data_IF_845931451430
#
_entry.id   IF_845931451430
#
_cell.length_a   1.000
_cell.length_b   1.000
_cell.length_c   1.000
_cell.angle_alpha   90.00
_cell.angle_beta   90.00
_cell.angle_gamma   90.00
#
_symmetry.space_group_name_H-M   'P 1'
#
loop_
_entity.id
_entity.type
_entity.pdbx_description
1 polymer ?
#
# COMPACT_ATOMS: atom_id res chain seq x y z
N UNK A 1 -41.69 11.38 -72.45
CA UNK A 1 -40.57 11.19 -73.48
C UNK A 1 -39.69 10.06 -72.60
N UNK A 2 -39.73 8.90 -72.48
CA UNK A 2 -38.96 8.27 -73.73
C UNK A 2 -37.98 6.80 -72.70
N UNK A 3 -38.07 5.86 -72.84
CA UNK A 3 -38.63 4.83 -73.50
C UNK A 3 -37.21 4.15 -73.92
N UNK A 4 -36.89 2.87 -74.02
CA UNK A 4 -35.62 2.11 -74.84
C UNK A 4 -34.36 2.69 -74.13
N UNK A 5 -33.64 1.46 -73.20
CA UNK A 5 -33.29 0.46 -74.09
C UNK A 5 -33.42 -0.48 -72.96
N UNK A 6 -34.32 -1.90 -72.99
CA UNK A 6 -34.39 -3.14 -72.66
C UNK A 6 -33.44 -3.75 -73.21
N UNK A 7 -33.02 -4.81 -73.41
CA UNK A 7 -32.73 -6.03 -73.80
C UNK A 7 -31.09 -5.71 -74.64
N UNK A 8 -30.29 -6.68 -73.52
CA UNK A 8 -28.81 -7.23 -73.47
C UNK A 8 -28.43 -7.85 -73.12
N UNK A 9 -29.39 -8.71 -72.52
CA UNK A 9 -28.52 -9.52 -71.26
C UNK A 9 -28.09 -10.45 -72.45
N UNK A 10 -27.15 -10.79 -73.02
CA UNK A 10 -26.36 -11.49 -73.14
C UNK A 10 -25.81 -12.64 -72.61
N UNK A 11 -26.22 -13.86 -72.62
CA UNK A 11 -25.50 -14.65 -71.38
C UNK A 11 -24.46 -15.05 -71.66
N UNK A 12 -23.65 -14.24 -70.52
CA UNK A 12 -21.87 -14.86 -70.16
C UNK A 12 -22.19 -16.46 -69.92
N UNK A 13 -21.21 -16.73 -70.83
CA UNK A 13 -20.73 -18.31 -70.48
C UNK A 13 -20.29 -18.65 -68.86
N UNK A 14 -21.15 -19.31 -68.41
CA UNK A 14 -20.68 -19.63 -66.79
C UNK A 14 -19.36 -19.69 -67.03
N UNK A 15 -18.41 -18.61 -66.27
CA UNK A 15 -16.89 -18.37 -66.10
C UNK A 15 -16.54 -19.23 -64.79
N UNK A 16 -15.73 -20.23 -65.86
CA UNK A 16 -15.03 -21.79 -65.58
C UNK A 16 -13.81 -20.93 -64.18
N UNK A 17 -13.95 -21.07 -63.17
CA UNK A 17 -13.24 -21.00 -61.66
C UNK A 17 -11.71 -21.30 -62.39
N UNK A 18 -11.30 -20.52 -62.77
CA UNK A 18 -9.81 -20.50 -63.16
C UNK A 18 -9.08 -21.21 -62.21
N UNK A 19 -7.98 -22.11 -61.96
CA UNK A 19 -7.45 -23.17 -60.97
C UNK A 19 -6.45 -21.79 -59.92
N UNK A 20 -6.83 -20.38 -59.78
CA UNK A 20 -6.18 -19.49 -59.24
C UNK A 20 -5.64 -19.72 -57.98
N UNK A 21 -6.68 -20.40 -57.28
CA UNK A 21 -6.63 -21.33 -55.94
C UNK A 21 -5.18 -21.91 -55.83
N UNK A 22 -4.52 -22.80 -56.76
CA UNK A 22 -3.57 -23.42 -56.40
C UNK A 22 -2.13 -22.67 -56.62
N UNK A 23 -2.55 -21.70 -57.89
CA UNK A 23 -1.42 -20.70 -57.97
C UNK A 23 -1.51 -19.50 -56.72
N UNK A 24 -2.14 -19.13 -56.45
CA UNK A 24 -1.82 -18.45 -55.42
C UNK A 24 -1.34 -18.89 -53.93
N UNK A 25 -1.35 -20.42 -53.55
CA UNK A 25 -1.09 -21.46 -52.84
C UNK A 25 0.71 -21.11 -53.17
N UNK A 26 0.65 -22.08 -54.26
CA UNK A 26 2.05 -21.71 -54.95
C UNK A 26 3.03 -20.27 -54.40
N UNK A 27 2.49 -19.31 -54.84
CA UNK A 27 3.09 -17.97 -54.71
C UNK A 27 3.35 -17.48 -53.31
N UNK A 28 1.91 -17.88 -52.47
CA UNK A 28 2.46 -18.02 -51.14
C UNK A 28 3.53 -18.17 -50.10
N UNK A 29 3.69 -19.91 -50.67
CA UNK A 29 4.66 -20.38 -50.15
C UNK A 29 5.98 -20.05 -50.68
N UNK A 30 6.48 -19.68 -51.75
CA UNK A 30 7.23 -19.08 -52.18
C UNK A 30 7.56 -17.88 -51.72
N UNK A 31 7.06 -17.15 -51.10
CA UNK A 31 7.19 -16.12 -50.46
C UNK A 31 7.46 -16.40 -48.93
N UNK A 32 6.99 -16.91 -48.43
CA UNK A 32 7.66 -17.20 -46.74
C UNK A 32 8.84 -18.06 -46.91
N UNK A 33 9.45 -18.81 -48.07
CA UNK A 33 10.77 -19.18 -48.18
C UNK A 33 11.86 -17.86 -48.68
N UNK A 34 11.32 -17.22 -49.02
CA UNK A 34 11.74 -15.97 -49.72
C UNK A 34 11.87 -14.56 -48.44
N UNK A 35 11.13 -14.62 -47.75
CA UNK A 35 11.00 -14.12 -46.61
C UNK A 35 11.86 -14.61 -45.25
N UNK A 36 11.81 -16.34 -45.14
CA UNK A 36 12.91 -16.89 -44.53
C UNK A 36 14.56 -16.51 -44.79
N UNK A 37 14.78 -16.60 -46.10
CA UNK A 37 15.88 -16.47 -46.32
C UNK A 37 16.19 -15.21 -45.86
N UNK A 38 15.60 -14.42 -46.15
CA UNK A 38 15.75 -12.46 -45.97
C UNK A 38 15.91 -12.03 -44.37
N UNK A 39 15.42 -13.47 -43.88
CA UNK A 39 14.84 -13.11 -42.17
C UNK A 39 16.80 -13.57 -41.82
N UNK A 40 17.09 -14.75 -42.30
CA UNK A 40 17.93 -15.69 -42.04
C UNK A 40 19.24 -14.86 -42.49
N UNK A 41 19.47 -13.88 -43.01
CA UNK A 41 20.39 -13.30 -44.23
C UNK A 41 20.41 -12.12 -43.19
N UNK A 42 19.70 -11.04 -42.68
CA UNK A 42 19.50 -10.11 -41.42
C UNK A 42 19.93 -10.18 -40.30
N UNK A 43 19.15 -11.84 -40.05
CA UNK A 43 19.75 -12.00 -38.70
C UNK A 43 21.68 -12.26 -38.71
N UNK A 44 22.22 -12.68 -39.80
CA UNK A 44 24.06 -13.20 -40.03
C UNK A 44 24.11 -11.87 -40.35
N UNK A 45 23.72 -10.50 -40.53
CA UNK A 45 24.11 -9.28 -40.85
C UNK A 45 24.52 -8.59 -39.38
N UNK A 46 23.60 -9.22 -38.84
CA UNK A 46 23.19 -8.16 -36.63
C UNK A 46 24.47 -9.28 -36.35
N UNK A 47 24.39 -10.55 -36.87
CA UNK A 47 25.78 -11.39 -36.32
C UNK A 47 26.76 -10.61 -36.19
N UNK A 48 27.06 -10.90 -37.61
CA UNK A 48 28.74 -10.28 -37.54
C UNK A 48 28.83 -8.64 -37.49
N UNK A 49 27.87 -8.06 -37.72
CA UNK A 49 27.52 -6.75 -36.76
C UNK A 49 28.32 -6.65 -34.89
N UNK A 50 27.36 -7.48 -34.37
CA UNK A 50 27.78 -7.66 -33.19
C UNK A 50 29.08 -8.67 -33.03
N UNK A 51 29.37 -9.32 -33.83
CA UNK A 51 30.44 -10.30 -33.75
C UNK A 51 32.09 -9.29 -32.88
N UNK A 52 32.19 -8.07 -33.21
CA UNK A 52 33.34 -7.22 -32.50
C UNK A 52 33.05 -7.06 -30.84
N UNK A 53 32.13 -7.22 -30.71
CA UNK A 53 31.96 -6.99 -29.13
C UNK A 53 31.51 -8.18 -28.54
N UNK A 54 31.70 -9.29 -28.63
CA UNK A 54 32.08 -10.56 -28.02
C UNK A 54 33.26 -11.06 -27.49
N UNK A 55 33.69 -11.60 -26.47
CA UNK A 55 34.73 -11.43 -25.71
C UNK A 55 35.95 -12.35 -25.91
N UNK A 56 36.05 -12.97 -27.39
CA UNK A 56 37.43 -13.58 -28.09
C UNK A 56 37.95 -12.42 -28.76
N UNK A 57 36.63 -11.63 -29.39
CA UNK A 57 37.25 -10.16 -30.92
C UNK A 57 37.48 -9.04 -30.29
N UNK A 58 36.29 -8.81 -28.96
CA UNK A 58 36.93 -6.97 -28.27
C UNK A 58 38.12 -7.25 -27.97
N UNK A 59 38.88 -8.02 -27.81
CA UNK A 59 40.46 -7.59 -27.57
C UNK A 59 41.21 -7.00 -29.08
N UNK A 60 40.66 -7.79 -29.74
CA UNK A 60 41.78 -7.81 -31.34
C UNK A 60 40.60 -6.45 -31.55
N UNK A 61 39.54 -6.03 -31.94
CA UNK A 61 38.99 -5.43 -31.94
C UNK A 61 38.92 -3.58 -31.40
N UNK A 62 39.09 -3.65 -30.38
CA UNK A 62 38.85 -2.27 -29.43
C UNK A 62 39.95 -1.21 -29.76
N UNK A 63 41.04 -1.35 -30.47
CA UNK A 63 42.31 -0.59 -30.83
C UNK A 63 42.10 -0.51 -32.20
N UNK A 64 40.95 -1.00 -32.84
CA UNK A 64 40.70 -0.06 -34.56
C UNK A 64 39.15 -0.39 -35.26
N UNK A 65 38.07 -0.27 -34.08
CA UNK A 65 36.98 -0.40 -33.77
C UNK A 65 36.02 0.77 -35.23
N UNK A 66 37.23 1.93 -35.36
CA UNK A 66 36.45 3.02 -36.39
C UNK A 66 36.70 2.61 -37.77
N UNK A 67 38.05 1.61 -38.27
CA UNK A 67 38.24 0.86 -39.04
C UNK A 67 37.59 -0.35 -39.63
N UNK A 68 37.20 -1.34 -38.85
CA UNK A 68 36.60 -2.52 -38.32
C UNK A 68 34.87 -1.99 -39.07
N UNK A 69 34.18 -1.37 -37.79
CA UNK A 69 33.19 -1.43 -38.16
C UNK A 69 32.25 -0.62 -40.31
N UNK A 70 33.27 0.24 -40.46
CA UNK A 70 32.79 0.20 -41.94
C UNK A 70 33.14 -0.52 -42.74
N UNK A 71 33.99 -2.29 -42.42
CA UNK A 71 34.57 -2.43 -43.54
C UNK A 71 33.27 -3.86 -43.32
N UNK A 72 32.54 -3.94 -42.34
CA UNK A 72 31.94 -5.30 -41.27
C UNK A 72 30.50 -4.77 -42.45
N UNK A 73 30.38 -3.03 -41.87
CA UNK A 73 29.05 -2.58 -42.65
C UNK A 73 29.07 -2.73 -44.43
N UNK A 74 30.30 -2.32 -44.88
CA UNK A 74 30.09 -2.81 -46.14
C UNK A 74 29.58 -3.89 -46.98
N UNK A 75 30.63 -4.96 -46.31
CA UNK A 75 30.41 -6.42 -46.19
C UNK A 75 29.28 -7.03 -46.14
N UNK A 76 28.68 -6.43 -45.10
CA UNK A 76 26.92 -6.68 -44.79
C UNK A 76 26.15 -5.91 -46.33
N UNK A 77 26.34 -4.89 -46.60
CA UNK A 77 25.55 -4.15 -47.68
C UNK A 77 25.55 -5.22 -49.10
N UNK A 78 26.70 -5.39 -49.16
CA UNK A 78 27.05 -6.13 -50.67
C UNK A 78 26.43 -7.56 -50.49
N UNK A 79 26.26 -7.92 -49.29
CA UNK A 79 25.64 -9.61 -49.15
C UNK A 79 24.05 -9.12 -49.80
N UNK A 80 23.63 -8.02 -48.63
CA UNK A 80 22.54 -7.81 -48.90
C UNK A 80 21.51 -7.48 -50.20
N UNK A 81 22.69 -6.22 -51.10
CA UNK A 81 22.31 -6.69 -52.12
C UNK A 81 22.04 -7.51 -53.34
N UNK A 82 23.48 -8.46 -53.12
CA UNK A 82 23.49 -9.98 -53.41
C UNK A 82 21.98 -10.99 -53.20
N UNK A 83 21.70 -10.96 -51.90
CA UNK A 83 20.87 -11.81 -52.00
C UNK A 83 19.12 -11.34 -52.17
N UNK A 84 18.69 -9.70 -52.14
CA UNK A 84 17.93 -9.52 -53.18
C UNK A 84 17.97 -9.35 -54.26
N UNK A 85 19.06 -9.11 -54.93
CA UNK A 85 18.97 -9.96 -56.46
C UNK A 85 18.59 -11.22 -56.95
N UNK A 86 18.51 -12.25 -56.05
CA UNK A 86 18.39 -13.51 -56.22
C UNK A 86 17.29 -13.82 -55.52
N UNK A 87 16.24 -12.86 -54.94
CA UNK A 87 14.61 -12.98 -54.55
C UNK A 87 13.99 -12.45 -55.62
N UNK A 88 13.27 -12.75 -56.71
CA UNK A 88 12.50 -12.53 -57.48
C UNK A 88 11.60 -11.63 -57.12
N UNK A 89 10.80 -12.21 -55.75
CA UNK A 89 9.27 -12.02 -55.73
C UNK A 89 9.60 -10.77 -54.46
N UNK A 90 10.65 -10.69 -54.18
CA UNK A 90 10.51 -9.66 -52.83
C UNK A 90 11.23 -8.09 -53.45
N UNK A 91 10.92 -7.10 -53.76
CA UNK A 91 11.02 -5.77 -53.90
C UNK A 91 11.81 -5.05 -53.02
N UNK A 92 12.92 -4.39 -53.51
CA UNK A 92 13.11 -3.27 -52.60
C UNK A 92 12.72 -2.39 -52.06
N UNK A 93 11.46 -1.78 -52.62
CA UNK A 93 10.15 -1.22 -51.66
C UNK A 93 9.31 -1.72 -50.93
N UNK A 94 9.43 -3.03 -50.92
CA UNK A 94 8.85 -4.04 -49.84
C UNK A 94 9.65 -4.12 -48.48
N UNK A 95 10.88 -4.10 -48.87
CA UNK A 95 12.15 -4.40 -47.44
C UNK A 95 12.10 -2.91 -47.30
N UNK A 96 11.91 -1.97 -47.73
CA UNK A 96 11.67 -0.20 -46.97
C UNK A 96 10.47 -0.68 -46.06
N UNK A 97 9.13 -0.31 -46.56
CA UNK A 97 8.43 -0.67 -46.18
C UNK A 97 8.56 -1.79 -44.40
N UNK A 98 8.63 -2.47 -44.79
CA UNK A 98 8.97 -3.11 -43.81
C UNK A 98 9.73 -3.16 -42.44
N UNK A 99 11.03 -2.40 -43.27
CA UNK A 99 11.92 -1.62 -42.17
C UNK A 99 11.15 -0.70 -41.22
N UNK A 100 10.30 0.44 -42.47
CA UNK A 100 9.39 1.15 -41.62
C UNK A 100 8.55 0.88 -40.69
N UNK A 101 7.80 -0.46 -41.13
CA UNK A 101 6.86 -0.95 -40.08
C UNK A 101 7.49 -1.25 -38.88
N UNK A 102 8.48 -2.33 -38.56
CA UNK A 102 9.20 -2.86 -37.65
C UNK A 102 9.78 -0.94 -36.71
N UNK A 103 10.23 -0.26 -37.64
CA UNK A 103 10.52 0.95 -36.81
C UNK A 103 9.65 1.55 -36.06
N UNK A 104 8.06 1.39 -36.81
CA UNK A 104 6.79 1.93 -36.02
C UNK A 104 6.45 1.49 -34.83
N UNK A 105 6.53 -0.04 -34.87
CA UNK A 105 6.42 -0.37 -33.82
C UNK A 105 7.24 -0.49 -32.67
N UNK A 106 8.66 -0.27 -32.99
CA UNK A 106 9.73 0.19 -31.68
C UNK A 106 9.32 1.02 -31.28
N UNK A 107 8.64 2.33 -32.08
CA UNK A 107 8.47 3.55 -31.64
C UNK A 107 7.10 3.22 -30.68
N UNK A 108 6.20 3.15 -30.97
CA UNK A 108 5.09 3.07 -30.63
C UNK A 108 5.48 2.17 -28.94
N UNK A 109 6.34 0.93 -28.94
CA UNK A 109 6.94 0.58 -27.97
C UNK A 109 7.46 1.19 -26.92
N UNK A 110 8.29 2.07 -27.15
CA UNK A 110 9.40 3.09 -26.48
C UNK A 110 8.15 4.03 -26.31
N UNK A 111 7.22 4.40 -26.90
CA UNK A 111 6.18 5.40 -26.14
C UNK A 111 5.38 4.86 -25.16
N UNK A 112 4.91 3.54 -25.17
CA UNK A 112 4.35 3.13 -24.30
C UNK A 112 5.60 2.57 -23.06
N UNK A 113 6.43 2.39 -23.06
CA UNK A 113 7.39 2.36 -21.75
C UNK A 113 7.71 3.73 -21.20
N UNK A 114 7.19 4.63 -21.95
CA UNK A 114 7.80 6.07 -21.49
C UNK A 114 6.22 6.48 -20.49
N UNK A 115 5.59 6.47 -21.45
CA UNK A 115 4.27 6.67 -20.65
C UNK A 115 4.22 6.29 -19.35
N UNK A 116 4.11 4.20 -19.32
CA UNK A 116 4.29 3.68 -18.02
C UNK A 116 5.56 4.44 -17.01
N UNK A 117 6.56 4.79 -17.48
CA UNK A 117 7.49 5.45 -16.61
C UNK A 117 7.06 6.69 -15.86
N UNK A 118 6.18 7.62 -16.89
CA UNK A 118 5.54 8.69 -16.58
C UNK A 118 4.63 8.68 -15.58
N UNK A 119 3.94 7.48 -15.77
CA UNK A 119 3.17 7.26 -14.80
C UNK A 119 3.24 6.95 -13.54
N UNK A 120 4.25 6.17 -13.29
CA UNK A 120 4.58 5.23 -12.26
C UNK A 120 5.50 6.52 -11.26
N UNK A 121 6.52 7.38 -12.28
CA UNK A 121 6.85 8.54 -11.48
C UNK A 121 5.78 9.70 -10.91
N UNK A 122 5.00 10.02 -11.38
CA UNK A 122 4.13 10.38 -11.10
C UNK A 122 3.35 9.74 -10.06
N UNK A 123 2.62 8.30 -9.73
CA UNK A 123 2.74 8.07 -8.33
C UNK A 123 3.31 8.10 -7.32
N UNK A 124 4.69 7.89 -7.45
CA UNK A 124 6.04 8.35 -6.83
C UNK A 124 5.26 9.04 -5.80
N UNK A 125 5.26 10.67 -7.16
CA UNK A 125 4.84 12.22 -6.31
C UNK A 125 3.74 12.42 -5.97
N UNK A 126 2.88 11.38 -6.24
CA UNK A 126 1.32 11.51 -5.50
C UNK A 126 1.46 10.86 -3.58
N UNK A 127 2.05 9.73 -3.67
CA UNK A 127 2.84 9.27 -2.71
C UNK A 127 3.24 9.71 -1.75
N UNK A 128 4.46 10.64 -2.21
CA UNK A 128 5.73 11.13 -1.35
C UNK A 128 5.10 12.88 -0.96
N UNK A 129 3.86 13.49 -1.32
CA UNK A 129 3.07 14.40 -1.40
C UNK A 129 1.82 14.33 -0.52
N UNK A 130 1.18 13.27 -0.56
CA UNK A 130 -0.19 12.92 -0.31
C UNK A 130 -0.39 13.14 0.99
N UNK A 131 0.44 13.62 2.19
CA UNK A 131 0.52 14.31 3.40
C UNK A 131 0.32 15.71 3.39
N UNK A 132 0.98 16.54 2.17
CA UNK A 132 0.33 17.88 2.12
C UNK A 132 -0.71 17.89 1.24
N UNK A 133 -1.11 17.33 0.56
CA UNK A 133 -2.29 17.28 0.02
C UNK A 133 -3.60 16.55 0.79
N UNK A 134 -3.52 16.06 1.83
CA UNK A 134 -4.71 16.07 2.83
C UNK A 134 -4.32 17.14 3.84
N UNK A 135 -3.31 17.46 4.31
CA UNK A 135 -3.41 18.93 4.53
C UNK A 135 -3.99 19.92 4.26
N UNK A 136 -3.38 20.24 2.48
CA UNK A 136 -4.15 21.59 1.93
C UNK A 136 -5.49 21.49 1.98
N UNK A 137 -6.66 19.76 1.51
CA UNK A 137 -7.77 19.16 2.02
C UNK A 137 -8.36 19.78 3.04
N UNK A 138 -7.89 20.26 4.52
CA UNK A 138 -8.12 19.98 5.55
C UNK A 138 -8.35 18.68 6.27
N UNK A 139 -7.68 17.64 5.97
CA UNK A 139 -7.59 16.64 6.54
C UNK A 139 -6.42 16.81 7.95
N UNK A 140 -7.14 16.62 8.87
CA UNK A 140 -6.10 16.97 9.79
C UNK A 140 -5.34 16.28 10.67
N UNK A 141 -5.68 14.46 10.55
CA UNK A 141 -5.30 13.56 11.08
C UNK A 141 -4.99 12.86 9.16
N UNK A 142 -4.01 13.36 8.79
CA UNK A 142 -3.44 12.43 7.52
C UNK A 142 -3.55 10.84 7.38
N UNK A 143 -3.54 10.62 8.70
CA UNK A 143 -2.62 9.01 8.82
C UNK A 143 -3.78 8.45 9.20
N UNK A 144 -5.45 9.31 9.60
CA UNK A 144 -6.40 8.09 9.59
C UNK A 144 -7.13 8.06 7.96
N UNK A 145 -6.88 8.86 7.04
CA UNK A 145 -7.04 8.12 5.85
C UNK A 145 -6.58 7.64 5.28
N UNK A 146 -5.01 7.75 4.78
CA UNK A 146 -4.23 6.93 4.25
C UNK A 146 -3.39 6.08 5.03
N UNK A 147 -4.25 4.57 4.86
CA UNK A 147 -3.34 3.64 5.88
C UNK A 147 -1.78 3.31 5.35
N UNK A 148 -1.50 2.83 6.28
CA UNK A 148 0.46 2.94 6.01
C UNK A 148 0.33 1.91 5.21
N UNK A 149 1.30 1.81 4.83
CA UNK A 149 1.70 0.00 3.67
C UNK A 149 1.32 -0.89 4.65
N UNK A 150 1.56 -1.53 5.36
CA UNK A 150 1.00 -2.38 6.32
C UNK A 150 -0.63 -2.90 6.68
N UNK A 151 -1.45 -2.10 6.30
CA UNK A 151 -2.67 -1.86 6.16
C UNK A 151 -3.34 -2.22 5.18
N UNK A 152 -2.68 -2.11 4.10
CA UNK A 152 -2.99 -2.02 2.73
C UNK A 152 -2.73 -3.77 2.68
N UNK A 153 -1.10 -4.21 3.32
CA UNK A 153 -0.84 -5.48 2.93
C UNK A 153 -1.85 -6.48 4.31
N UNK A 154 -2.25 -5.93 5.13
CA UNK A 154 -3.00 -6.46 5.99
C UNK A 154 -4.48 -6.52 5.71
N UNK A 155 -5.02 -5.65 4.50
CA UNK A 155 -6.39 -5.17 3.96
C UNK A 155 -7.12 -4.92 4.86
N UNK A 156 -6.57 -3.86 6.01
CA UNK A 156 -7.16 -3.28 6.38
C UNK A 156 -7.97 -3.64 7.65
N UNK A 157 -7.12 -5.14 8.10
CA UNK A 157 -8.10 -6.03 9.26
C UNK A 157 -8.01 -5.37 10.49
N UNK A 158 -9.42 -4.79 10.87
CA UNK A 158 -9.62 -4.46 12.44
C UNK A 158 -9.26 -5.79 13.52
N UNK A 159 -9.06 -6.71 12.79
CA UNK A 159 -8.80 -7.61 14.21
C UNK A 159 -7.82 -7.95 14.92
N UNK A 160 -6.71 -7.19 14.52
CA UNK A 160 -5.61 -6.82 15.08
C UNK A 160 -5.96 -5.94 16.47
N UNK A 161 -6.40 -5.09 16.38
CA UNK A 161 -6.61 -4.40 17.53
C UNK A 161 -7.69 -4.61 18.62
N UNK A 162 -7.34 -4.46 19.77
CA UNK A 162 -8.06 -5.13 20.93
C UNK A 162 -8.03 -3.93 21.30
N UNK A 163 -9.44 -3.74 22.11
CA UNK A 163 -9.81 -1.98 22.48
C UNK A 163 -9.54 -2.16 24.57
N UNK A 164 -8.68 -1.21 24.65
CA UNK A 164 -8.48 -0.49 25.95
C UNK A 164 -9.05 0.15 26.64
N UNK A 165 -9.31 0.94 27.88
CA UNK A 165 -9.69 1.52 28.43
C UNK A 165 -9.10 2.25 28.94
N UNK A 166 -8.21 3.52 28.91
CA UNK A 166 -7.69 4.46 30.04
C UNK A 166 -8.21 5.16 31.16
N UNK A 167 -8.63 5.07 32.29
CA UNK A 167 -8.46 5.50 33.09
C UNK A 167 -7.84 7.21 33.40
N UNK A 168 -8.07 8.12 33.82
CA UNK A 168 -6.97 8.71 34.21
C UNK A 168 -8.12 9.46 35.64
N UNK A 169 -7.16 9.68 36.65
CA UNK A 169 -8.17 9.70 38.00
C UNK A 169 -7.72 11.08 38.38
N UNK A 170 -6.37 11.61 38.38
CA UNK A 170 -5.61 12.88 38.56
C UNK A 170 -4.91 12.97 38.39
N UNK A 171 -4.03 14.34 38.17
CA UNK A 171 -2.66 14.82 38.12
C UNK A 171 -2.29 15.65 39.03
N UNK A 172 -1.34 15.85 39.39
CA UNK A 172 -0.49 16.73 40.31
C UNK A 172 0.63 17.03 40.38
N UNK A 173 1.01 18.27 40.64
CA UNK A 173 2.48 18.76 40.39
C UNK A 173 2.99 19.57 38.70
N UNK A 174 1.66 20.13 38.23
CA UNK A 174 1.62 20.73 36.93
C UNK A 174 2.76 22.27 37.01
N UNK A 175 3.28 22.53 35.89
CA UNK A 175 3.34 23.95 35.97
C UNK A 175 2.65 25.01 35.83
N UNK A 176 3.04 26.15 36.00
CA UNK A 176 1.70 27.10 35.53
C UNK A 176 1.96 27.79 34.48
N UNK A 177 1.45 27.52 33.23
CA UNK A 177 1.35 28.17 31.74
C UNK A 177 1.31 29.90 31.80
N UNK A 178 0.85 30.45 33.05
CA UNK A 178 1.01 31.83 33.09
C UNK A 178 1.01 31.91 34.74
N UNK A 179 1.82 33.48 34.54
CA UNK A 179 2.37 33.86 36.04
C UNK A 179 1.33 33.93 36.35
N UNK A 180 0.39 34.55 35.98
CA UNK A 180 -1.05 35.15 37.10
C UNK A 180 -2.31 34.70 36.90
N UNK A 181 -2.31 33.87 35.85
CA UNK A 181 -3.69 32.71 35.81
C UNK A 181 -3.61 31.54 36.28
N UNK A 182 -4.19 30.95 37.14
CA UNK A 182 -4.80 29.41 37.24
C UNK A 182 -4.90 29.00 35.65
N UNK A 183 -4.46 27.59 35.77
CA UNK A 183 -4.57 26.00 34.34
C UNK A 183 -5.78 26.31 34.20
N UNK A 184 -6.42 26.12 33.01
CA UNK A 184 -8.07 25.64 32.23
C UNK A 184 -7.37 24.17 31.78
N UNK A 185 -7.29 23.08 32.56
CA UNK A 185 -6.54 22.05 32.20
C UNK A 185 -7.56 21.28 31.63
N UNK A 186 -6.66 20.18 30.80
CA UNK A 186 -7.72 19.10 30.03
C UNK A 186 -6.49 18.29 29.47
N UNK A 187 -7.24 16.96 29.65
CA UNK A 187 -5.90 16.01 28.81
C UNK A 187 -6.07 15.72 27.39
N UNK A 188 -5.62 15.26 26.36
CA UNK A 188 -5.52 14.52 25.37
C UNK A 188 -4.76 13.32 24.90
N UNK A 189 -5.36 12.66 24.72
CA UNK A 189 -4.45 11.18 24.54
C UNK A 189 -5.03 11.11 22.91
N UNK A 190 -3.91 10.43 22.34
CA UNK A 190 -3.52 10.24 20.91
C UNK A 190 -2.65 9.03 20.74
N UNK A 191 -3.14 7.61 20.68
CA UNK A 191 -2.88 6.52 20.10
C UNK A 191 -2.67 5.96 18.97
N UNK A 192 -1.61 6.60 17.80
CA UNK A 192 -1.59 6.01 16.74
C UNK A 192 -2.64 5.62 15.67
N UNK A 193 -3.66 4.82 15.18
CA UNK A 193 -4.60 4.87 14.11
C UNK A 193 -5.80 5.83 15.07
N UNK A 194 -5.79 5.80 16.30
CA UNK A 194 -7.37 6.46 17.47
C UNK A 194 -7.36 8.13 17.06
N UNK A 195 -8.67 8.45 16.64
CA UNK A 195 -8.54 9.83 16.44
C UNK A 195 -8.48 10.54 17.76
N UNK A 196 -7.72 11.76 18.62
CA UNK A 196 -7.23 12.30 19.54
C UNK A 196 -8.74 12.15 20.47
N UNK A 197 -8.50 11.76 21.54
CA UNK A 197 -9.97 11.85 22.27
C UNK A 197 -9.07 13.19 23.41
N UNK A 198 -10.23 13.88 23.83
CA UNK A 198 -10.03 14.85 24.70
C UNK A 198 -11.00 14.89 26.13
N UNK A 199 -10.57 14.79 27.18
CA UNK A 199 -11.17 14.90 28.54
C UNK A 199 -12.46 16.18 28.34
N UNK A 200 -12.75 16.46 29.31
CA UNK A 200 -13.49 17.27 29.74
C UNK A 200 -12.47 18.85 30.50
N UNK A 201 -12.59 20.12 30.27
CA UNK A 201 -12.07 21.19 30.60
C UNK A 201 -12.51 21.17 31.84
N UNK A 202 -11.40 21.40 33.16
CA UNK A 202 -11.25 21.47 34.55
C UNK A 202 -10.65 22.96 34.81
N UNK A 203 -11.60 23.74 34.91
CA UNK A 203 -11.66 25.66 35.16
C UNK A 203 -10.57 25.50 36.48
N UNK A 204 -9.88 26.95 36.30
CA UNK A 204 -9.13 27.18 37.45
C UNK A 204 -8.61 26.18 38.28
N UNK A 205 -8.32 24.82 37.64
CA UNK A 205 -7.59 23.92 38.44
C UNK A 205 -6.00 24.19 38.50
N UNK A 206 -5.31 25.22 38.75
CA UNK A 206 -4.24 25.75 39.30
C UNK A 206 -2.48 24.44 39.03
N UNK A 207 -2.59 23.96 39.86
CA UNK A 207 -1.03 22.40 40.03
C UNK A 207 -1.56 21.62 40.35
N UNK A 208 -2.77 21.16 39.92
CA UNK A 208 -3.09 19.69 41.05
C UNK A 208 -4.93 19.99 39.88
N UNK A 209 -5.33 18.58 39.50
CA UNK A 209 -6.72 18.82 39.18
C UNK A 209 -7.03 17.07 38.78
N UNK A 210 -8.40 16.99 39.40
CA UNK A 210 -8.78 15.32 39.51
C UNK A 210 -10.09 15.27 38.54
N UNK A 211 -9.78 14.85 37.51
CA UNK A 211 -10.77 14.11 36.22
C UNK A 211 -11.84 12.98 36.44
N UNK A 212 -11.22 12.00 37.24
CA UNK A 212 -12.14 10.65 36.82
C UNK A 212 -12.48 10.65 35.74
N UNK A 213 -12.31 10.34 34.47
CA UNK A 213 -12.64 10.40 33.15
C UNK A 213 -11.72 8.76 32.89
N UNK A 214 -12.39 8.08 31.71
CA UNK A 214 -12.30 6.78 30.75
C UNK A 214 -12.24 7.34 29.45
N UNK A 215 -11.42 6.48 28.87
CA UNK A 215 -11.22 7.24 27.29
C UNK A 215 -11.24 5.47 26.56
N UNK A 216 -11.64 4.58 26.15
CA UNK A 216 -11.59 4.06 25.29
C UNK A 216 -10.83 3.90 23.80
N UNK A 217 -9.59 3.21 23.50
CA UNK A 217 -9.11 3.43 22.47
C UNK A 217 -8.54 1.95 21.87
N UNK A 218 -8.30 2.09 20.44
CA UNK A 218 -7.95 0.78 19.55
C UNK A 218 -6.50 0.87 20.04
N UNK A 219 -5.96 -0.64 20.78
CA UNK A 219 -4.67 -1.49 20.87
C UNK A 219 -3.88 -1.64 19.98
N UNK A 220 -2.84 -2.26 18.98
CA UNK A 220 -2.29 -2.90 18.61
C UNK A 220 -0.99 -3.41 19.13
N UNK A 221 -1.24 -4.53 19.88
CA UNK A 221 0.23 -5.09 20.61
C UNK A 221 1.67 -5.20 19.40
N UNK A 222 1.37 -5.39 18.53
CA UNK A 222 2.00 -5.93 17.38
C UNK A 222 3.12 -4.17 16.83
N UNK A 223 2.34 -3.40 16.81
CA UNK A 223 2.54 -1.83 16.58
C UNK A 223 3.75 -1.48 17.47
N UNK A 224 4.64 -1.94 17.42
CA UNK A 224 6.38 -0.91 18.41
C UNK A 224 6.17 0.13 17.99
N UNK A 225 6.48 0.93 16.57
CA UNK A 225 6.38 2.13 16.45
C UNK A 225 5.70 2.89 17.05
N UNK A 226 4.48 2.33 16.78
CA UNK A 226 3.26 3.91 17.71
C UNK A 226 3.38 3.52 19.24
N UNK A 227 3.25 5.45 19.94
CA UNK A 227 3.35 5.62 21.29
C UNK A 227 2.06 6.28 21.69
N UNK A 228 1.52 5.93 22.86
CA UNK A 228 0.23 6.56 23.44
C UNK A 228 1.22 7.78 24.21
N UNK A 229 0.63 8.70 23.42
CA UNK A 229 0.86 10.08 23.67
C UNK A 229 -0.51 10.82 24.73
N UNK A 230 -0.26 11.22 25.85
CA UNK A 230 -1.13 11.50 26.72
C UNK A 230 -0.49 13.11 27.14
N UNK A 231 -0.96 14.29 26.75
CA UNK A 231 -0.44 15.74 26.76
C UNK A 231 -1.57 16.40 27.57
N UNK A 232 -1.23 17.18 28.77
CA UNK A 232 -1.72 17.47 29.82
C UNK A 232 -2.03 19.44 28.84
N UNK A 233 -2.89 19.78 28.26
CA UNK A 233 -2.97 20.89 28.01
C UNK A 233 -3.75 22.29 28.64
N UNK A 234 -3.28 23.25 28.62
CA UNK A 234 -4.27 24.53 29.08
C UNK A 234 -5.03 24.78 28.02
N UNK A 235 -6.56 25.22 28.37
CA UNK A 235 -6.95 25.84 27.51
C UNK A 235 -7.04 26.97 27.24
N UNK A 236 -7.04 28.09 26.30
CA UNK A 236 -6.91 29.36 25.82
C UNK A 236 -8.08 29.77 25.29
N UNK A 237 -8.39 31.26 25.41
CA UNK A 237 -9.09 31.62 24.11
C UNK A 237 -8.72 31.28 22.68
N UNK A 238 -7.83 31.87 22.52
CA UNK A 238 -7.05 31.59 21.53
C UNK A 238 -6.24 30.31 20.73
N UNK A 239 -5.45 29.31 22.04
CA UNK A 239 -4.93 28.65 21.34
C UNK A 239 -4.55 27.60 22.75
N UNK A 240 -4.61 26.39 22.82
CA UNK A 240 -4.48 25.41 23.75
C UNK A 240 -2.57 25.12 23.62
N UNK A 241 -2.24 25.24 24.84
CA UNK A 241 -0.86 25.17 24.91
C UNK A 241 -0.32 24.14 25.79
N UNK A 242 0.62 23.23 25.41
CA UNK A 242 0.71 21.92 25.72
C UNK A 242 1.48 22.57 27.37
N UNK A 243 0.97 21.88 28.49
CA UNK A 243 1.68 22.45 29.77
C UNK A 243 2.95 21.08 30.18
N UNK A 244 2.43 19.76 30.17
CA UNK A 244 2.74 18.66 30.06
C UNK A 244 2.74 17.57 29.17
N UNK A 245 3.57 16.46 28.97
CA UNK A 245 3.42 15.45 28.43
C UNK A 245 3.98 13.54 28.68
N UNK A 246 2.99 12.48 28.69
CA UNK A 246 4.38 11.72 28.80
C UNK A 246 3.95 10.69 27.22
N UNK A 247 5.03 10.17 26.99
CA UNK A 247 4.57 8.96 26.11
C UNK A 247 5.06 7.74 26.38
N UNK A 248 4.19 6.92 26.04
CA UNK A 248 4.56 5.49 26.42
C UNK A 248 4.53 4.26 25.55
N UNK A 249 5.52 3.42 25.24
CA UNK A 249 5.21 2.89 24.20
C UNK A 249 4.52 1.75 24.23
N UNK A 250 4.18 1.11 22.76
CA UNK A 250 3.14 -0.11 23.52
C UNK A 250 3.67 -0.91 24.67
N UNK A 251 5.29 -1.52 24.82
CA UNK A 251 5.24 -2.74 25.80
C UNK A 251 5.50 -1.97 26.66
N UNK A 252 5.42 -0.65 27.11
CA UNK A 252 5.08 -0.37 28.67
C UNK A 252 3.76 -0.02 28.39
N UNK A 253 2.55 -0.04 27.98
CA UNK A 253 1.07 0.23 28.24
C UNK A 253 0.70 -1.36 28.13
N UNK A 254 1.47 -2.35 27.52
CA UNK A 254 0.69 -4.03 27.98
C UNK A 254 1.62 -4.08 29.56
N UNK A 255 2.68 -3.92 29.97
CA UNK A 255 3.20 -4.22 31.23
C UNK A 255 2.38 -3.15 32.51
N UNK A 256 2.12 -2.02 32.21
CA UNK A 256 0.76 -1.66 32.72
C UNK A 256 -0.34 -1.69 32.89
N UNK A 257 -0.59 -3.11 32.38
CA UNK A 257 -2.25 -3.37 31.91
C UNK A 257 -2.20 -4.64 32.62
N UNK A 258 -1.02 -5.46 32.83
CA UNK A 258 -0.94 -6.90 33.42
C UNK A 258 -0.87 -6.12 34.99
N UNK A 259 -0.21 -5.07 35.26
CA UNK A 259 0.17 -5.12 36.99
C UNK A 259 -1.32 -4.64 37.24
N UNK A 260 -2.47 -4.71 37.01
CA UNK A 260 -3.64 -4.18 37.52
C UNK A 260 -4.53 -5.27 38.07
N UNK A 261 -4.57 -6.88 37.10
CA UNK A 261 -5.24 -7.39 37.57
C UNK A 261 -4.96 -8.80 38.22
N UNK A 262 -3.82 -9.37 38.72
CA UNK A 262 -3.73 -10.17 39.86
C UNK A 262 -3.99 -10.45 41.04
N UNK A 263 -4.85 -9.84 41.01
CA UNK A 263 -5.62 -9.30 42.63
C UNK A 263 -7.17 -9.49 42.13
N UNK A 264 -7.73 -8.56 41.31
CA UNK A 264 -9.34 -8.67 41.27
C UNK A 264 -10.11 -8.32 40.17
N UNK A 265 -10.15 -10.36 39.93
CA UNK A 265 -10.58 -11.01 38.68
C UNK A 265 -12.52 -10.73 39.37
N UNK A 266 -12.53 -9.45 40.43
CA UNK A 266 -14.06 -9.17 40.63
C UNK A 266 -14.43 -8.17 39.54
N UNK A 267 -15.20 -8.24 38.75
CA UNK A 267 -16.34 -7.42 38.07
C UNK A 267 -16.75 -5.92 38.82
N UNK A 268 -15.82 -5.31 38.25
CA UNK A 268 -16.40 -3.35 38.64
C UNK A 268 -17.33 -3.14 37.98
N UNK A 269 -18.12 -3.05 39.21
CA UNK A 269 -19.31 -2.41 38.61
C UNK A 269 -18.92 -1.08 38.90
N UNK A 270 -19.80 0.07 38.45
CA UNK A 270 -20.12 1.46 38.36
C UNK A 270 -20.35 1.48 39.35
N UNK A 271 -21.46 0.97 39.92
CA UNK A 271 -22.62 1.23 41.53
C UNK A 271 -21.28 0.95 42.69
N UNK A 272 -20.89 2.18 43.46
CA UNK A 272 -20.27 2.11 44.87
C UNK A 272 -21.49 2.08 45.90
N UNK A 273 -20.93 0.32 45.94
CA UNK A 273 -22.31 0.15 47.36
C UNK A 273 -21.27 0.62 48.52
N UNK A 274 -22.14 1.69 49.26
CA UNK A 274 -20.88 2.72 50.28
C UNK A 274 -20.14 2.14 51.06
N UNK A 275 -20.37 0.56 51.70
CA UNK A 275 -19.33 0.43 53.05
C UNK A 275 -18.03 -0.02 52.54
N UNK A 276 -18.04 -0.34 51.18
CA UNK A 276 -16.24 -1.03 50.96
C UNK A 276 -15.85 0.82 50.13
N UNK A 277 -14.80 1.46 50.55
CA UNK A 277 -14.27 2.57 49.88
C UNK A 277 -12.99 2.62 49.24
N UNK A 278 -12.75 0.69 49.53
CA UNK A 278 -11.55 0.48 48.62
C UNK A 278 -11.63 -0.49 47.10
N UNK A 279 -13.35 -0.67 47.16
CA UNK A 279 -13.82 -1.31 46.01
C UNK A 279 -13.70 -0.29 44.82
N UNK A 280 -14.06 0.36 45.05
CA UNK A 280 -13.65 2.27 44.01
C UNK A 280 -13.38 1.82 43.01
N UNK A 281 -13.26 2.08 41.66
CA UNK A 281 -13.18 2.31 39.96
C UNK A 281 -11.47 2.99 40.33
N UNK A 282 -12.06 4.13 41.25
CA UNK A 282 -10.89 5.30 41.97
C UNK A 282 -10.18 5.13 42.69
N UNK A 283 -9.70 4.10 43.61
CA UNK A 283 -8.70 3.58 44.43
C UNK A 283 -7.68 3.65 44.21
N UNK A 284 -7.12 4.75 44.69
CA UNK A 284 -5.39 4.90 44.69
C UNK A 284 -4.97 3.83 44.35
N UNK A 285 -4.43 2.45 44.82
CA UNK A 285 -3.78 1.31 45.03
C UNK A 285 -3.76 0.60 43.37
N UNK A 286 -5.11 1.32 42.58
CA UNK A 286 -5.44 0.59 41.48
C UNK A 286 -4.74 1.84 40.06
N UNK A 287 -3.63 2.91 40.72
CA UNK A 287 -3.36 3.56 39.72
C UNK A 287 -2.01 3.81 39.68
N UNK A 288 -1.33 3.50 38.10
CA UNK A 288 -0.13 3.93 38.60
C UNK A 288 0.43 5.52 38.02
N UNK A 289 1.24 5.47 39.22
CA UNK A 289 1.99 7.05 39.03
C UNK A 289 2.80 7.15 37.90
N UNK A 290 2.76 8.25 36.69
CA UNK A 290 3.83 8.36 35.86
C UNK A 290 4.16 9.50 35.61
N UNK A 291 5.30 9.64 35.58
CA UNK A 291 5.84 11.04 35.79
C UNK A 291 5.64 12.59 34.63
N UNK A 292 5.37 13.57 34.60
CA UNK A 292 4.98 14.12 33.28
C UNK A 292 6.35 14.95 32.61
N UNK A 293 6.83 15.52 31.35
CA UNK A 293 7.69 16.03 31.24
C UNK A 293 7.30 17.22 30.80
N UNK A 294 7.39 18.75 31.21
CA UNK A 294 8.86 18.83 32.32
C UNK A 294 8.59 18.34 33.46
N UNK A 295 7.54 18.31 34.17
CA UNK A 295 7.26 18.88 35.55
C UNK A 295 5.55 18.16 36.13
N UNK A 296 5.29 17.21 36.92
CA UNK A 296 3.97 16.49 37.91
C UNK A 296 4.40 15.37 37.25
N UNK A 297 3.08 14.83 37.99
CA UNK A 297 2.72 13.01 38.02
C UNK A 297 1.03 13.06 37.60
N UNK A 298 0.89 12.27 36.41
CA UNK A 298 -0.32 11.58 36.23
C UNK A 298 -0.48 10.30 36.79
N UNK A 299 -1.65 10.33 37.67
CA UNK A 299 -2.44 8.64 37.64
C UNK A 299 -3.04 7.80 36.72
N UNK A 300 -2.43 6.87 36.15
CA UNK A 300 -3.16 6.22 34.97
C UNK A 300 -3.34 4.51 35.42
N UNK A 301 -4.34 4.13 34.80
CA UNK A 301 -4.96 2.85 35.17
C UNK A 301 -5.38 2.25 33.36
N UNK A 302 -5.17 1.32 32.98
CA UNK A 302 -5.10 0.31 31.69
C UNK A 302 -6.36 -0.58 32.24
N UNK A 303 -7.02 -0.52 31.26
CA UNK A 303 -8.06 -1.98 31.42
C UNK A 303 -8.55 -2.36 30.36
N UNK A 304 -8.29 -4.10 30.10
CA UNK A 304 -9.19 -4.48 28.91
C UNK A 304 -10.42 -4.35 28.68
N UNK A 305 -11.09 -3.86 27.50
CA UNK A 305 -12.50 -4.06 27.17
C UNK A 305 -12.67 -5.62 27.11
N UNK A 306 -13.68 -6.57 27.59
CA UNK A 306 -14.41 -7.36 27.52
C UNK A 306 -15.17 -7.61 26.45
N UNK A 307 -14.77 -7.77 24.94
CA UNK A 307 -15.45 -7.47 23.94
C UNK A 307 -16.48 -8.70 24.09
N UNK A 308 -16.95 -9.64 25.14
CA UNK A 308 -17.31 -11.07 24.49
C UNK A 308 -18.73 -10.70 25.05
N UNK A 309 -18.73 -9.82 26.08
CA UNK A 309 -19.82 -9.17 27.22
C UNK A 309 -21.25 -8.81 26.90
N UNK A 310 -21.26 -8.25 25.38
CA UNK A 310 -22.56 -8.17 24.70
C UNK A 310 -23.04 -8.60 23.26
N UNK A 311 -22.26 -9.83 22.47
CA UNK A 311 -21.97 -10.35 21.39
C UNK A 311 -22.26 -12.11 21.39
N UNK A 312 -23.09 -12.57 22.68
CA UNK A 312 -23.65 -13.54 22.88
C UNK A 312 -24.51 -14.33 21.49
N UNK A 313 -25.11 -13.32 20.55
CA UNK A 313 -25.79 -12.97 19.42
C UNK A 313 -25.12 -13.51 18.43
N UNK A 314 -24.90 -14.71 18.28
CA UNK A 314 -24.82 -15.77 17.03
C UNK A 314 -24.30 -14.74 15.96
N UNK A 315 -23.12 -14.98 15.95
CA UNK A 315 -22.67 -14.42 14.19
C UNK A 315 -22.77 -15.60 13.64
N UNK A 316 -24.28 -15.64 12.78
CA UNK A 316 -25.00 -16.46 11.65
C UNK A 316 -23.49 -17.27 10.84
N UNK A 317 -23.50 -18.46 10.55
CA UNK A 317 -22.63 -18.88 9.23
C UNK A 317 -22.53 -18.12 8.22
N UNK A 318 -21.85 -17.24 8.13
CA UNK A 318 -21.41 -16.44 7.17
C UNK A 318 -20.56 -17.25 6.08
N UNK A 319 -20.76 -17.78 5.32
CA UNK A 319 -20.30 -18.61 4.25
C UNK A 319 -19.03 -18.14 3.38
N UNK A 320 -17.91 -18.54 3.98
CA UNK A 320 -16.47 -19.09 3.29
C UNK A 320 -16.15 -17.85 2.46
N UNK A 321 -16.13 -16.70 2.15
CA UNK A 321 -15.64 -15.92 1.20
C UNK A 321 -15.35 -14.49 1.11
N UNK A 322 -15.50 -14.07 3.33
CA UNK A 322 -14.61 -13.39 3.57
C UNK A 322 -13.24 -13.24 4.45
N UNK A 323 -12.27 -12.87 3.88
CA UNK A 323 -11.33 -12.87 4.47
C UNK A 323 -11.17 -12.22 5.76
N UNK A 324 -12.52 -12.24 6.61
CA UNK A 324 -13.24 -11.73 7.92
C UNK A 324 -13.50 -12.32 8.97
N UNK A 325 -13.19 -13.72 8.95
CA UNK A 325 -13.49 -14.96 9.81
C UNK A 325 -12.85 -16.37 10.26
N UNK A 326 -11.48 -16.32 10.90
CA UNK A 326 -11.00 -17.43 11.19
C UNK A 326 -10.86 -17.32 12.39
N UNK A 327 -12.24 -17.78 13.11
CA UNK A 327 -12.29 -18.03 15.00
C UNK A 327 -12.73 -19.48 14.72
N UNK A 328 -12.93 -20.43 14.39
CA UNK A 328 -13.14 -21.59 14.42
C UNK A 328 -12.19 -22.73 14.01
N UNK A 329 -10.90 -22.13 13.48
CA UNK A 329 -9.78 -23.89 13.76
C UNK A 329 -8.82 -23.56 14.87
N UNK A 330 -8.11 -22.59 15.11
CA UNK A 330 -7.10 -22.66 16.18
C UNK A 330 -7.73 -22.88 17.42
N UNK A 331 -8.63 -22.60 18.14
CA UNK A 331 -9.14 -22.74 19.35
C UNK A 331 -9.35 -24.61 20.19
N UNK A 332 -10.09 -25.29 18.76
CA UNK A 332 -9.98 -26.69 18.85
C UNK A 332 -8.71 -27.16 18.63
N UNK A 333 -7.43 -26.55 18.23
CA UNK A 333 -6.36 -27.31 18.24
C UNK A 333 -5.21 -27.08 19.78
N UNK A 334 -5.83 -25.96 20.27
CA UNK A 334 -5.28 -25.84 21.38
C UNK A 334 -5.94 -26.25 22.66
N UNK A 335 -7.33 -26.62 22.77
CA UNK A 335 -7.95 -27.76 23.20
C UNK A 335 -7.83 -29.52 22.95
N UNK A 336 -7.39 -29.70 21.94
CA UNK A 336 -6.93 -30.61 21.38
C UNK A 336 -5.45 -31.20 22.22
N UNK A 337 -4.24 -30.29 21.85
CA UNK A 337 -3.17 -30.19 22.78
C UNK A 337 -2.68 -30.01 23.95
N UNK A 338 -3.98 -29.54 24.84
CA UNK A 338 -4.28 -29.80 26.19
C UNK A 338 -5.16 -31.04 26.95
N UNK A 339 -6.30 -31.52 26.05
CA UNK A 339 -6.45 -32.53 25.94
C UNK A 339 -5.23 -34.12 25.63
N UNK A 340 -4.50 -33.89 25.21
CA UNK A 340 -3.20 -34.81 24.51
C UNK A 340 -1.94 -35.11 25.68
N UNK A 341 -1.84 -33.99 26.30
CA UNK A 341 -1.25 -33.84 27.61
C UNK A 341 -1.95 -34.41 28.97
N UNK A 342 -3.00 -35.16 28.95
CA UNK A 342 -3.69 -35.84 30.04
C UNK A 342 -3.93 -36.89 30.13
N UNK A 343 -3.56 -37.47 28.75
CA UNK A 343 -3.55 -39.26 28.53
C UNK A 343 -2.13 -39.56 28.55
#
# INVERSE_FOLDING_TARGET
EGNRTAALNASAPPAVPLPGGRLAHYRAAQLRREQAILAATVLCMVFIWVLPLVRPFRKCCETRTYRVYPIITLVNLIAFITILKMLPLISVNMVFFWAVAILEVVIDKCEQVLIAFVAFVALLMVWKFKDRLLEALGVENANAVVGEFRDWATCWSMRRFHAIELFIWKVDGLPASKLATANDVFCEVALGYNVRMRTRVHHRAGHSCIFKESVQLNFDPIDYDQRLSITIKNQDVMSNTDIARVQLGARQVERLKDSGDAESNRRLGWGANTDLMDSSIWAAARFHTVDLIPAGRIHLRFAPVNADEGLEGSCGPCSDCCCCCPRRGLARQHEMLLLADHR
#
